data_IF_550574477596
#
_entry.id   IF_550574477596
#
_cell.length_a   1.000
_cell.length_b   1.000
_cell.length_c   1.000
_cell.angle_alpha   90.00
_cell.angle_beta   90.00
_cell.angle_gamma   90.00
#
_symmetry.space_group_name_H-M   'P 1'
#
loop_
_entity.id
_entity.type
_entity.pdbx_description
1 polymer ?
#
# COMPACT_ATOMS: atom_id res chain seq x y z
N UNK A 1 -5.11 38.21 -24.46
CA UNK A 1 -3.55 37.68 -23.79
C UNK A 1 -3.65 35.94 -23.91
N UNK A 2 -2.83 35.18 -24.14
CA UNK A 2 -3.15 33.40 -24.33
C UNK A 2 -3.05 33.54 -23.06
N UNK A 3 -4.22 32.52 -22.95
CA UNK A 3 -4.32 31.62 -21.48
C UNK A 3 -4.38 30.16 -21.82
N UNK A 4 -3.72 29.17 -20.60
CA UNK A 4 -3.57 28.24 -20.33
C UNK A 4 -5.08 27.24 -19.54
N UNK A 5 -5.68 26.69 -19.65
CA UNK A 5 -6.44 26.01 -19.17
C UNK A 5 -5.92 24.84 -18.32
N UNK A 6 -5.42 24.97 -17.31
CA UNK A 6 -5.16 23.79 -16.30
C UNK A 6 -5.92 22.95 -15.45
N UNK A 7 -5.99 21.32 -15.78
CA UNK A 7 -6.96 20.64 -14.53
C UNK A 7 -5.97 20.42 -13.36
N UNK A 8 -6.85 20.44 -12.11
CA UNK A 8 -6.18 20.31 -11.00
C UNK A 8 -6.92 18.80 -10.55
N UNK A 9 -6.40 17.86 -10.33
CA UNK A 9 -6.70 16.70 -9.57
C UNK A 9 -6.37 16.31 -8.22
N UNK A 10 -7.11 15.75 -7.46
CA UNK A 10 -6.81 15.06 -6.00
C UNK A 10 -7.42 14.34 -5.72
N UNK A 11 -6.64 12.69 -6.20
CA UNK A 11 -6.85 11.48 -6.01
C UNK A 11 -7.22 11.11 -4.41
N UNK A 12 -8.28 10.30 -3.97
CA UNK A 12 -8.31 10.28 -2.43
C UNK A 12 -7.73 8.82 -2.48
N UNK A 13 -7.44 7.85 -3.43
CA UNK A 13 -7.38 6.12 -3.12
C UNK A 13 -8.00 5.34 -1.99
N UNK A 14 -9.13 5.97 -1.28
CA UNK A 14 -9.63 5.17 -0.15
C UNK A 14 -11.28 5.49 -1.32
N UNK A 15 -12.07 4.18 -0.47
CA UNK A 15 -13.22 4.01 -0.71
C UNK A 15 -14.41 4.93 0.23
N UNK A 16 -14.07 5.22 0.68
CA UNK A 16 -14.71 5.69 1.71
C UNK A 16 -14.81 7.54 1.18
N UNK A 17 -16.25 8.61 1.35
CA UNK A 17 -16.29 9.40 1.18
C UNK A 17 -16.02 10.17 2.38
N UNK A 18 -14.75 10.43 2.92
CA UNK A 18 -14.31 10.81 4.35
C UNK A 18 -13.88 12.24 4.13
N UNK A 19 -13.46 12.86 2.93
CA UNK A 19 -13.56 14.09 2.74
C UNK A 19 -14.35 15.04 1.89
N UNK A 20 -14.67 16.43 2.43
CA UNK A 20 -15.91 17.13 1.94
C UNK A 20 -15.24 18.35 1.61
N UNK A 21 -16.41 19.47 0.97
CA UNK A 21 -16.16 20.80 0.71
C UNK A 21 -14.30 21.28 0.33
N UNK A 22 -14.22 20.25 -0.59
CA UNK A 22 -12.81 20.65 -1.19
C UNK A 22 -12.69 21.78 -2.03
N UNK A 23 -11.48 22.51 -2.11
CA UNK A 23 -11.32 23.62 -2.44
C UNK A 23 -9.48 23.82 -3.15
N UNK A 24 -9.58 23.94 -4.17
CA UNK A 24 -8.16 24.10 -4.64
C UNK A 24 -7.91 25.69 -4.24
N UNK A 25 -6.59 25.64 -3.36
CA UNK A 25 -5.91 26.92 -3.28
C UNK A 25 -5.00 26.73 -4.03
N UNK A 26 -4.42 28.12 -5.17
CA UNK A 26 -3.51 28.29 -5.93
C UNK A 26 -2.57 29.84 -6.03
N UNK A 27 -1.34 29.79 -6.53
CA UNK A 27 -0.88 30.97 -6.67
C UNK A 27 -1.05 31.99 -7.60
N UNK A 28 -1.72 32.34 -7.59
CA UNK A 28 -2.64 32.86 -8.65
C UNK A 28 -4.02 33.82 -8.24
N UNK A 29 -3.80 34.97 -9.12
CA UNK A 29 -5.21 36.01 -8.83
C UNK A 29 -6.74 35.44 -9.68
N UNK A 30 -7.14 36.52 -9.46
CA UNK A 30 -8.65 36.26 -9.90
C UNK A 30 -8.58 36.25 -11.77
N UNK A 31 -7.37 36.56 -12.31
CA UNK A 31 -7.20 36.96 -13.71
C UNK A 31 -6.14 36.06 -14.37
N UNK A 32 -6.37 35.01 -13.75
CA UNK A 32 -4.91 33.64 -13.82
C UNK A 32 -3.45 34.27 -14.14
N UNK A 33 -3.34 35.35 -13.18
CA UNK A 33 -1.85 36.04 -13.14
C UNK A 33 -1.48 34.91 -11.99
N UNK A 34 0.06 34.98 -12.14
CA UNK A 34 0.82 34.74 -10.93
C UNK A 34 1.01 35.47 -9.75
N UNK A 35 0.50 35.04 -8.73
CA UNK A 35 0.18 35.79 -7.43
C UNK A 35 0.84 35.26 -6.31
N UNK A 36 1.47 35.87 -4.88
CA UNK A 36 1.64 35.16 -4.00
C UNK A 36 1.05 35.39 -2.84
N UNK A 37 -0.21 36.39 -3.11
CA UNK A 37 -1.65 35.83 -2.31
C UNK A 37 -2.37 34.72 -3.19
N UNK A 38 -2.86 33.71 -2.40
CA UNK A 38 -3.92 32.53 -3.21
C UNK A 38 -4.76 32.52 -3.19
N UNK A 39 -5.75 32.06 -4.10
CA UNK A 39 -7.13 31.92 -4.84
C UNK A 39 -7.67 31.05 -4.49
N UNK A 40 -8.71 30.49 -3.75
CA UNK A 40 -9.61 29.32 -3.67
C UNK A 40 -10.97 29.10 -4.41
N UNK A 41 -10.83 27.93 -4.92
CA UNK A 41 -11.35 27.32 -5.90
C UNK A 41 -12.13 26.19 -5.68
N UNK A 42 -13.86 25.96 -6.20
CA UNK A 42 -14.38 25.13 -5.41
C UNK A 42 -14.18 23.82 -6.40
N UNK A 43 -13.56 22.51 -5.87
CA UNK A 43 -13.37 20.96 -6.93
C UNK A 43 -14.46 20.63 -6.52
N UNK A 44 -15.28 19.73 -8.04
CA UNK A 44 -16.30 18.72 -8.35
C UNK A 44 -15.75 17.55 -7.47
N UNK A 45 -16.66 16.99 -7.02
CA UNK A 45 -16.42 15.77 -6.76
C UNK A 45 -16.94 14.68 -7.88
N UNK A 46 -15.95 13.88 -7.67
CA UNK A 46 -16.64 12.72 -9.08
C UNK A 46 -15.78 11.28 -8.64
N UNK A 47 -16.23 9.86 -9.42
CA UNK A 47 -15.30 8.58 -9.03
C UNK A 47 -13.66 8.81 -10.10
N UNK A 48 -13.03 7.91 -9.62
CA UNK A 48 -11.72 8.14 -9.83
C UNK A 48 -11.69 6.58 -10.63
N UNK A 49 -10.51 6.57 -11.40
CA UNK A 49 -10.57 5.05 -12.48
C UNK A 49 -10.36 4.06 -11.47
N UNK A 50 -9.65 4.15 -10.74
CA UNK A 50 -9.86 3.45 -9.21
C UNK A 50 -11.04 3.55 -8.27
N UNK A 51 -11.98 3.95 -9.23
CA UNK A 51 -13.49 3.48 -8.47
C UNK A 51 -13.50 3.93 -6.97
N UNK A 52 -12.72 4.89 -6.37
CA UNK A 52 -13.15 5.86 -5.39
C UNK A 52 -13.32 7.15 -5.54
N UNK A 53 -13.59 8.02 -4.73
CA UNK A 53 -13.68 9.72 -4.39
C UNK A 53 -12.49 10.59 -5.14
N UNK A 54 -12.32 11.34 -6.07
CA UNK A 54 -11.94 12.18 -6.80
C UNK A 54 -12.14 13.77 -6.76
N UNK A 55 -11.40 14.89 -7.14
CA UNK A 55 -12.13 16.37 -6.54
C UNK A 55 -11.26 16.75 -7.93
N UNK A 56 -12.02 17.38 -8.42
CA UNK A 56 -11.65 18.08 -9.89
C UNK A 56 -11.62 19.24 -10.20
N UNK A 57 -10.79 20.43 -10.27
CA UNK A 57 -11.09 21.89 -10.72
C UNK A 57 -10.16 22.18 -12.30
N UNK A 58 -10.35 23.51 -12.68
CA UNK A 58 -9.63 23.62 -13.51
C UNK A 58 -9.93 25.12 -13.64
N UNK A 59 -8.18 25.93 -13.98
CA UNK A 59 -8.27 27.14 -14.10
C UNK A 59 -7.28 27.77 -15.11
N UNK A 60 -7.96 28.75 -15.49
CA UNK A 60 -7.34 29.63 -17.06
C UNK A 60 -6.47 30.45 -16.11
N UNK A 61 -4.45 30.09 -16.73
CA UNK A 61 -3.75 30.62 -16.46
C UNK A 61 -3.21 31.33 -17.37
N UNK A 62 -2.75 32.40 -17.46
CA UNK A 62 -1.84 33.23 -18.27
C UNK A 62 -1.03 32.74 -18.88
N UNK A 63 -0.53 32.68 -19.65
CA UNK A 63 1.31 32.22 -20.61
C UNK A 63 2.31 33.18 -20.30
N UNK A 64 1.58 34.55 -20.18
CA UNK A 64 2.83 35.55 -19.17
C UNK A 64 3.25 35.05 -18.54
N UNK A 65 3.03 34.56 -17.30
CA UNK A 65 3.97 34.17 -16.64
C UNK A 65 4.02 32.68 -16.37
N UNK A 66 4.73 32.25 -17.76
CA UNK A 66 4.79 30.79 -17.90
C UNK A 66 6.26 30.28 -17.21
N UNK A 67 7.14 31.51 -17.30
CA UNK A 67 8.43 31.26 -16.30
C UNK A 67 8.28 31.52 -14.55
N UNK A 68 7.09 31.48 -14.19
CA UNK A 68 6.68 31.73 -12.94
C UNK A 68 6.98 29.99 -12.98
N UNK A 69 6.89 29.84 -10.79
CA UNK A 69 6.92 28.76 -10.52
C UNK A 69 5.55 28.65 -9.49
N UNK A 70 4.51 28.28 -10.39
CA UNK A 70 2.92 28.58 -9.77
C UNK A 70 3.01 27.30 -8.64
N UNK A 71 2.52 27.75 -7.49
CA UNK A 71 2.18 26.50 -6.23
C UNK A 71 0.42 26.62 -5.80
N UNK A 72 0.14 25.51 -5.43
CA UNK A 72 -1.04 24.68 -5.32
C UNK A 72 -1.38 23.76 -4.73
N UNK A 73 -2.79 23.62 -3.73
CA UNK A 73 -2.60 22.45 -2.55
C UNK A 73 -4.22 22.18 -2.71
N UNK A 74 -4.68 21.45 -2.33
CA UNK A 74 -5.78 21.31 -1.74
C UNK A 74 -6.55 21.54 -0.42
N UNK A 75 -7.65 22.10 0.51
CA UNK A 75 -7.85 22.19 1.71
C UNK A 75 -9.23 21.63 1.70
N UNK A 76 -9.75 21.03 2.80
CA UNK A 76 -11.16 19.91 2.15
C UNK A 76 -11.31 19.71 4.18
N UNK A 77 -11.92 19.35 4.51
CA UNK A 77 -12.81 19.45 6.02
C UNK A 77 -13.25 17.54 5.72
N UNK A 78 -12.67 17.33 6.91
CA UNK A 78 -11.71 15.08 7.40
C UNK A 78 -12.81 15.03 8.65
N UNK A 79 -12.34 14.17 8.76
CA UNK A 79 -12.90 13.09 10.03
C UNK A 79 -12.18 14.46 11.53
N UNK A 80 -11.22 14.73 11.63
CA UNK A 80 -10.43 15.83 12.41
C UNK A 80 -11.16 17.17 12.34
N UNK A 81 -11.84 17.48 11.05
CA UNK A 81 -12.04 18.98 11.51
C UNK A 81 -12.45 19.50 10.23
N UNK A 82 -12.52 21.02 10.35
CA UNK A 82 -12.26 21.53 8.76
C UNK A 82 -11.68 22.20 8.28
N UNK A 83 -11.24 22.36 7.17
CA UNK A 83 -10.28 23.25 6.85
C UNK A 83 -8.61 22.58 6.65
N UNK A 84 -8.36 21.72 6.72
CA UNK A 84 -7.05 21.11 6.61
C UNK A 84 -6.46 21.03 5.07
N UNK A 85 -5.31 20.81 5.04
CA UNK A 85 -4.50 20.86 3.67
C UNK A 85 -4.70 19.07 3.81
N UNK A 86 -5.20 18.75 2.53
CA UNK A 86 -5.55 17.56 2.09
C UNK A 86 -3.78 16.82 0.93
N UNK A 87 -2.76 18.10 1.02
CA UNK A 87 -1.57 17.50 0.75
C UNK A 87 -0.18 17.72 1.88
N UNK A 88 0.18 16.43 2.49
CA UNK A 88 1.27 16.67 3.26
C UNK A 88 2.51 17.73 3.09
N UNK A 89 3.17 17.34 3.67
CA UNK A 89 4.45 18.11 3.28
C UNK A 89 5.36 17.01 2.41
N UNK A 90 5.67 17.25 1.05
CA UNK A 90 5.80 16.53 0.00
C UNK A 90 7.83 16.80 -0.18
N UNK A 91 8.25 18.35 0.70
CA UNK A 91 9.11 18.79 0.56
C UNK A 91 10.29 18.03 1.23
N UNK A 92 11.50 18.00 0.59
CA UNK A 92 12.67 16.73 1.23
C UNK A 92 13.13 18.03 2.14
N UNK A 93 12.76 18.53 3.22
CA UNK A 93 13.08 19.36 3.92
C UNK A 93 12.19 19.14 5.51
N UNK A 94 13.00 18.58 6.45
CA UNK A 94 12.60 18.29 7.71
C UNK A 94 11.66 19.02 8.75
N UNK A 95 12.16 20.32 8.52
CA UNK A 95 11.59 22.03 8.83
C UNK A 95 10.18 22.44 8.27
N UNK A 96 10.15 21.94 7.34
CA UNK A 96 9.31 22.15 6.34
C UNK A 96 7.54 22.42 6.53
N UNK A 97 6.94 23.00 6.63
CA UNK A 97 5.47 23.15 7.04
C UNK A 97 4.88 23.09 5.56
N UNK A 98 5.18 23.23 4.38
CA UNK A 98 4.34 23.47 3.39
C UNK A 98 3.93 22.49 3.00
N UNK A 99 2.55 22.67 2.69
CA UNK A 99 1.56 21.93 2.21
C UNK A 99 0.94 21.96 0.82
N UNK A 100 1.58 21.92 -0.32
CA UNK A 100 1.85 22.05 -1.48
C UNK A 100 2.33 21.79 -2.45
N UNK A 101 1.97 21.21 -3.95
CA UNK A 101 2.99 21.22 -5.08
C UNK A 101 3.12 22.40 -6.26
N UNK A 102 4.36 22.53 -6.99
CA UNK A 102 4.74 23.30 -7.35
C UNK A 102 4.70 22.88 -9.35
N UNK A 103 4.34 23.76 -10.05
CA UNK A 103 4.47 23.63 -11.76
C UNK A 103 4.66 24.86 -12.41
N UNK A 104 5.07 24.69 -13.84
CA UNK A 104 5.56 25.22 -14.62
C UNK A 104 4.16 25.38 -15.70
N UNK A 105 3.99 26.56 -16.53
CA UNK A 105 2.74 25.89 -17.47
C UNK A 105 3.65 25.70 -18.93
N UNK A 106 2.74 24.65 -19.30
CA UNK A 106 3.24 24.42 -20.49
C UNK A 106 2.19 24.74 -21.81
N UNK A 107 3.45 25.55 -22.90
CA UNK A 107 2.36 26.38 -23.81
C UNK A 107 1.79 25.48 -24.36
N UNK A 108 1.98 24.00 -24.63
CA UNK A 108 0.71 23.39 -25.67
C UNK A 108 0.57 22.06 -25.24
N UNK A 109 -0.79 21.75 -25.66
CA UNK A 109 -1.13 20.38 -25.28
C UNK A 109 -1.95 20.64 -23.80
N UNK A 110 -2.32 19.39 -23.52
CA UNK A 110 -3.17 19.14 -22.10
C UNK A 110 -2.32 19.22 -21.13
N UNK A 111 -2.67 20.54 -19.83
CA UNK A 111 -1.51 19.80 -18.90
C UNK A 111 -2.63 19.55 -17.73
N UNK A 112 -2.49 18.55 -16.96
CA UNK A 112 -2.84 18.21 -15.84
C UNK A 112 -2.30 18.14 -14.46
N UNK A 113 -2.24 18.47 -13.25
CA UNK A 113 -1.59 18.30 -12.04
C UNK A 113 -2.45 17.76 -11.22
N UNK A 114 -1.80 16.28 -10.55
CA UNK A 114 -2.59 15.47 -10.23
C UNK A 114 -1.39 15.58 -9.17
N UNK A 115 -2.09 15.18 -7.55
CA UNK A 115 -1.89 14.26 -6.28
C UNK A 115 -2.72 13.30 -6.41
N UNK A 116 -2.00 12.55 -6.03
CA UNK A 116 -2.19 11.21 -4.73
C UNK A 116 -2.47 10.87 -3.77
N UNK A 117 -3.23 11.06 -2.69
CA UNK A 117 -3.43 11.09 -1.22
C UNK A 117 -3.08 10.00 -0.31
N UNK A 118 -3.23 8.49 -1.59
CA UNK A 118 -2.72 7.46 -1.02
C UNK A 118 -1.89 7.03 -2.77
N UNK A 119 -1.21 5.73 -2.12
CA UNK A 119 -0.95 5.09 -3.47
C UNK A 119 -1.21 3.27 -3.73
N UNK A 120 -2.49 3.51 -2.68
CA UNK A 120 -2.98 1.76 -2.01
C UNK A 120 -3.63 1.70 -3.56
N UNK A 121 -4.62 2.30 -4.19
CA UNK A 121 -5.07 2.04 -5.58
C UNK A 121 -4.08 2.42 -6.75
N UNK A 122 -3.27 2.78 -6.96
CA UNK A 122 -2.06 3.72 -7.61
C UNK A 122 -1.02 2.28 -7.57
N UNK A 123 -0.64 1.82 -7.21
CA UNK A 123 0.33 0.88 -7.27
C UNK A 123 0.03 -0.21 -7.09
N UNK A 124 0.47 -1.59 -7.08
CA UNK A 124 0.47 -2.78 -7.28
C UNK A 124 -0.51 -3.27 -8.72
N UNK A 125 -1.49 -4.54 -8.12
CA UNK A 125 -2.72 -5.14 -8.34
C UNK A 125 -3.92 -4.24 -8.05
N UNK A 126 -4.52 -3.62 -9.18
CA UNK A 126 -5.79 -3.33 -8.78
C UNK A 126 -6.35 -3.19 -9.88
N UNK A 127 -8.66 -3.19 -8.97
CA UNK A 127 -9.45 -3.39 -10.42
C UNK A 127 -9.13 -1.51 -10.62
N UNK A 128 -9.47 -1.39 -12.41
CA UNK A 128 -9.31 -0.69 -12.86
C UNK A 128 -10.51 -0.18 -13.78
N UNK A 129 -11.39 0.70 -13.53
CA UNK A 129 -12.49 1.34 -14.35
C UNK A 129 -12.30 1.88 -15.67
N UNK A 130 -12.85 1.51 -16.87
CA UNK A 130 -12.47 2.76 -17.99
C UNK A 130 -13.78 3.39 -17.65
N UNK A 131 -14.11 4.78 -18.72
CA UNK A 131 -14.73 5.70 -18.27
C UNK A 131 -15.80 5.25 -19.39
N UNK A 132 -16.86 5.51 -18.22
CA UNK A 132 -18.22 4.60 -18.58
C UNK A 132 -18.42 2.97 -18.29
N UNK A 133 -17.39 2.65 -18.59
CA UNK A 133 -17.59 0.97 -18.13
C UNK A 133 -18.04 0.70 -16.46
N UNK A 134 -18.92 -0.35 -16.67
CA UNK A 134 -19.46 -0.87 -15.44
C UNK A 134 -18.73 -2.04 -14.38
N UNK A 135 -17.76 -2.97 -15.49
CA UNK A 135 -16.93 -4.21 -14.92
C UNK A 135 -15.68 -3.05 -15.17
N UNK A 136 -14.87 -3.62 -14.07
CA UNK A 136 -13.53 -3.30 -14.58
C UNK A 136 -12.48 -4.32 -14.99
N UNK A 137 -11.57 -3.81 -15.40
CA UNK A 137 -10.28 -4.35 -15.81
C UNK A 137 -9.27 -4.75 -15.07
N UNK A 138 -7.99 -5.10 -15.01
CA UNK A 138 -6.97 -5.15 -13.94
C UNK A 138 -5.74 -4.37 -14.53
N UNK A 139 -5.17 -3.44 -13.75
CA UNK A 139 -4.42 -2.55 -13.41
C UNK A 139 -3.09 -3.22 -13.00
N UNK A 140 -2.30 -3.31 -13.21
CA UNK A 140 -0.66 -2.95 -12.19
C UNK A 140 -0.06 -2.16 -13.00
N UNK A 141 0.68 -1.42 -11.22
CA UNK A 141 1.50 -0.61 -11.53
C UNK A 141 2.42 -0.91 -10.16
N UNK A 142 3.98 -0.36 -10.67
CA UNK A 142 4.87 -0.39 -10.53
C UNK A 142 6.18 0.88 -10.40
N UNK A 143 6.56 1.37 -9.40
CA UNK A 143 7.85 2.06 -9.28
C UNK A 143 9.09 1.54 -9.45
N UNK A 144 9.97 1.59 -11.05
CA UNK A 144 10.83 0.86 -11.22
C UNK A 144 11.53 2.26 -11.84
N UNK A 145 11.99 2.81 -11.64
CA UNK A 145 12.85 4.39 -12.34
C UNK A 145 13.92 3.63 -13.05
N UNK A 146 15.10 2.84 -12.64
CA UNK A 146 16.39 2.40 -13.62
C UNK A 146 15.94 1.24 -14.11
N UNK A 147 14.92 0.87 -14.16
CA UNK A 147 14.31 -0.55 -14.53
C UNK A 147 14.40 0.10 -16.79
N UNK A 148 15.01 -1.25 -17.77
CA UNK A 148 14.53 -0.93 -18.38
C UNK A 148 13.22 -1.89 -19.11
N UNK A 149 12.82 -2.65 -18.65
CA UNK A 149 11.58 -3.05 -18.82
C UNK A 149 11.14 -3.69 -17.58
N UNK A 150 9.74 -3.94 -17.30
CA UNK A 150 8.99 -4.56 -16.39
C UNK A 150 7.57 -5.16 -17.29
N UNK A 151 7.52 -6.68 -17.09
CA UNK A 151 6.34 -7.28 -17.12
C UNK A 151 6.25 -7.79 -15.60
N UNK A 152 4.57 -8.58 -15.76
CA UNK A 152 3.83 -9.21 -15.38
C UNK A 152 3.67 -10.59 -15.25
N UNK A 153 4.10 -11.61 -14.40
CA UNK A 153 4.17 -12.59 -15.02
C UNK A 153 3.20 -13.60 -13.76
N UNK A 154 2.59 -14.74 -14.21
CA UNK A 154 1.58 -14.69 -13.66
C UNK A 154 2.19 -16.42 -12.79
N UNK A 155 2.40 -16.94 -11.93
CA UNK A 155 2.58 -18.01 -10.88
C UNK A 155 1.31 -19.52 -11.27
N UNK A 156 2.03 -20.52 -11.09
CA UNK A 156 0.50 -21.68 -10.44
C UNK A 156 0.20 -21.57 -9.16
N UNK A 157 -0.95 -21.73 -9.16
CA UNK A 157 -1.77 -21.38 -7.87
C UNK A 157 -1.55 -22.20 -6.88
N UNK A 158 -0.84 -23.58 -7.28
CA UNK A 158 -0.90 -24.63 -5.95
C UNK A 158 0.54 -24.42 -5.69
N UNK A 159 1.38 -23.68 -6.25
CA UNK A 159 3.06 -23.65 -6.07
C UNK A 159 3.00 -22.18 -4.81
N UNK A 160 2.65 -21.45 -5.45
CA UNK A 160 2.78 -19.81 -5.34
C UNK A 160 4.18 -19.46 -5.56
N UNK A 161 4.98 -19.87 -6.52
CA UNK A 161 6.59 -19.81 -5.93
C UNK A 161 6.67 -19.14 -7.88
N UNK A 162 7.55 -18.39 -7.95
CA UNK A 162 8.30 -18.62 -9.48
C UNK A 162 9.92 -18.26 -8.87
N UNK A 163 10.82 -18.98 -9.62
CA UNK A 163 12.20 -19.11 -9.36
C UNK A 163 12.63 -18.15 -10.32
N UNK A 164 14.15 -18.08 -9.93
CA UNK A 164 14.81 -17.13 -10.49
C UNK A 164 15.45 -17.16 -12.04
N UNK A 165 14.77 -18.48 -12.04
CA UNK A 165 14.98 -18.77 -13.78
C UNK A 165 13.78 -18.90 -14.64
N UNK A 166 12.71 -18.53 -13.53
CA UNK A 166 11.21 -18.48 -14.45
C UNK A 166 10.71 -19.66 -13.78
N UNK A 167 11.38 -20.82 -13.87
CA UNK A 167 10.43 -22.11 -13.22
C UNK A 167 9.57 -21.77 -12.24
N UNK A 168 7.71 -22.40 -12.18
CA UNK A 168 7.06 -21.81 -11.58
C UNK A 168 5.64 -20.88 -12.62
N UNK A 169 6.60 -20.39 -13.59
CA UNK A 169 5.35 -19.13 -14.17
C UNK A 169 4.60 -20.47 -15.11
N UNK A 170 3.00 -19.56 -14.75
CA UNK A 170 2.07 -20.50 -15.73
C UNK A 170 1.85 -19.99 -17.12
N UNK A 171 2.39 -20.81 -18.16
CA UNK A 171 2.03 -20.76 -19.40
C UNK A 171 0.50 -20.53 -20.24
N UNK A 172 -0.37 -21.18 -19.01
CA UNK A 172 -1.85 -20.71 -19.52
C UNK A 172 -1.71 -19.40 -19.15
N UNK A 173 -1.32 -18.55 -19.09
CA UNK A 173 -1.68 -17.14 -18.56
C UNK A 173 -0.35 -16.02 -18.75
N UNK A 174 -1.49 -14.69 -19.92
CA UNK A 174 -0.30 -14.14 -20.31
C UNK A 174 0.49 -13.14 -19.53
N UNK A 175 1.72 -12.90 -20.36
CA UNK A 175 2.71 -12.07 -19.91
C UNK A 175 2.60 -11.01 -20.13
N UNK A 176 2.36 -9.35 -19.10
CA UNK A 176 1.43 -8.60 -19.20
C UNK A 176 2.89 -7.64 -19.26
N UNK A 177 3.34 -7.06 -20.55
CA UNK A 177 3.90 -5.89 -20.50
C UNK A 177 3.95 -4.45 -20.46
N UNK A 178 4.74 -3.78 -18.98
CA UNK A 178 4.02 -3.05 -18.51
C UNK A 178 4.57 -1.59 -19.15
N UNK A 179 4.15 -0.06 -19.97
CA UNK A 179 4.14 0.64 -20.55
C UNK A 179 4.76 1.39 -18.92
N UNK A 180 5.70 2.28 -19.72
CA UNK A 180 6.41 3.35 -19.16
C UNK A 180 8.11 3.59 -19.05
N UNK A 181 8.70 4.33 -18.38
CA UNK A 181 8.50 4.63 -16.91
C UNK A 181 7.71 6.45 -17.15
N UNK A 182 6.92 6.41 -16.34
CA UNK A 182 6.31 7.86 -16.24
C UNK A 182 6.28 8.53 -14.48
N UNK A 183 7.04 9.40 -14.30
CA UNK A 183 7.60 9.26 -13.18
C UNK A 183 8.32 8.29 -12.84
N UNK A 184 9.03 7.70 -13.03
CA UNK A 184 9.55 6.09 -12.83
C UNK A 184 8.48 4.92 -12.72
N UNK A 185 7.21 5.22 -13.20
CA UNK A 185 6.18 3.97 -12.57
C UNK A 185 5.90 3.60 -14.13
N UNK A 186 5.75 2.58 -14.33
CA UNK A 186 5.64 1.32 -15.28
C UNK A 186 3.93 1.14 -14.97
N UNK A 187 2.80 0.91 -15.83
CA UNK A 187 1.57 0.44 -15.88
C UNK A 187 1.32 -0.31 -17.10
N UNK A 188 0.21 -0.99 -16.55
CA UNK A 188 -0.17 -1.87 -17.58
C UNK A 188 -0.89 -2.77 -17.17
N UNK A 189 -1.93 -3.81 -17.97
CA UNK A 189 -2.70 -4.90 -17.60
C UNK A 189 -3.19 -5.80 -18.80
N UNK A 190 -3.93 -6.67 -18.20
CA UNK A 190 -4.05 -7.74 -19.28
C UNK A 190 -5.32 -7.40 -20.02
N UNK A 191 -5.46 -8.24 -21.21
CA UNK A 191 -6.52 -8.21 -21.53
C UNK A 191 -7.67 -9.03 -21.04
N UNK A 192 -8.98 -8.51 -20.37
CA UNK A 192 -9.94 -8.91 -19.83
C UNK A 192 -10.45 -8.30 -18.76
N UNK A 193 -11.66 -9.23 -17.98
CA UNK A 193 -11.88 -8.56 -16.58
C UNK A 193 -11.32 -8.76 -15.59
N UNK A 194 -11.10 -7.85 -14.10
CA UNK A 194 -10.65 -8.14 -13.22
C UNK A 194 -10.65 -9.64 -12.79
N UNK A 195 -12.15 -10.02 -12.78
CA UNK A 195 -12.19 -11.28 -12.26
C UNK A 195 -12.04 -12.45 -12.80
N UNK A 196 -11.47 -12.28 -14.04
CA UNK A 196 -10.50 -13.40 -14.73
C UNK A 196 -9.38 -13.69 -13.68
N UNK A 197 -9.01 -12.63 -13.37
CA UNK A 197 -7.47 -12.98 -13.13
C UNK A 197 -7.06 -12.89 -11.47
N UNK A 198 -8.76 -12.47 -10.90
CA UNK A 198 -8.45 -12.54 -9.33
C UNK A 198 -8.34 -13.89 -8.81
N UNK A 199 -7.59 -13.86 -7.47
CA UNK A 199 -6.59 -14.73 -6.92
C UNK A 199 -5.85 -15.58 -7.69
N UNK A 200 -5.23 -15.20 -8.96
CA UNK A 200 -3.91 -15.31 -9.11
C UNK A 200 -2.85 -15.12 -8.54
N UNK A 201 -1.66 -15.80 -8.40
CA UNK A 201 -0.54 -15.29 -7.89
C UNK A 201 0.24 -14.73 -9.38
N UNK A 202 1.29 -13.76 -8.96
CA UNK A 202 1.56 -12.68 -9.84
C UNK A 202 3.55 -12.57 -9.22
N UNK A 203 4.61 -12.38 -10.13
CA UNK A 203 5.45 -11.33 -9.40
C UNK A 203 5.60 -10.33 -10.88
N UNK A 204 6.56 -9.18 -10.36
CA UNK A 204 7.05 -8.53 -11.95
C UNK A 204 8.46 -8.98 -11.58
N UNK A 205 8.42 -9.81 -13.35
CA UNK A 205 9.65 -10.00 -13.81
C UNK A 205 10.70 -8.15 -14.71
N UNK A 206 11.14 -7.72 -14.09
CA UNK A 206 12.19 -6.60 -14.21
C UNK A 206 13.63 -6.97 -15.00
N UNK A 207 13.76 -6.58 -16.27
CA UNK A 207 15.34 -6.24 -16.58
C UNK A 207 15.49 -5.28 -15.91
N UNK A 208 16.60 -5.11 -15.05
CA UNK A 208 16.54 -4.14 -13.94
C UNK A 208 17.81 -3.46 -14.69
N UNK A 209 18.57 -2.01 -14.03
CA UNK A 209 19.77 -1.30 -14.81
C UNK A 209 20.96 -1.83 -15.67
N UNK A 210 21.13 -2.67 -14.85
CA UNK A 210 22.06 -4.12 -15.11
C UNK A 210 22.16 -4.71 -16.60
N UNK A 211 20.41 -5.20 -17.28
CA UNK A 211 20.18 -5.83 -17.77
C UNK A 211 19.70 -6.97 -17.41
N UNK A 212 20.01 -7.54 -16.10
CA UNK A 212 19.89 -8.68 -15.40
C UNK A 212 18.51 -9.41 -15.67
N UNK A 213 17.67 -9.97 -15.74
CA UNK A 213 16.21 -9.96 -15.37
C UNK A 213 15.99 -10.69 -13.61
N UNK A 214 15.05 -10.31 -12.98
CA UNK A 214 14.82 -10.49 -11.60
C UNK A 214 13.41 -10.95 -11.41
N UNK A 215 12.83 -11.14 -10.47
CA UNK A 215 11.60 -11.10 -10.31
C UNK A 215 11.63 -10.61 -8.74
N UNK A 216 10.61 -10.17 -8.35
CA UNK A 216 10.10 -9.18 -7.61
C UNK A 216 8.31 -9.52 -6.83
N UNK A 217 8.54 -9.48 -6.17
CA UNK A 217 6.97 -9.36 -5.28
C UNK A 217 6.53 -8.17 -5.44
N UNK A 218 5.52 -7.46 -5.32
CA UNK A 218 4.73 -6.17 -5.78
C UNK A 218 4.71 -5.75 -3.93
N UNK A 219 5.53 -4.84 -3.59
CA UNK A 219 5.60 -4.04 -2.54
C UNK A 219 4.04 -3.51 -1.99
N UNK A 220 2.98 -3.17 -3.08
CA UNK A 220 1.93 -2.89 -2.33
C UNK A 220 1.10 -3.87 -2.92
N UNK A 221 1.30 -4.84 -2.05
CA UNK A 221 0.47 -6.17 -2.65
C UNK A 221 -0.54 -6.03 -1.07
N UNK A 222 -1.76 -6.80 -1.09
CA UNK A 222 -2.66 -6.80 -0.16
C UNK A 222 -2.67 -8.77 0.09
N UNK A 223 -2.09 -9.55 -0.40
CA UNK A 223 -1.47 -11.10 0.04
C UNK A 223 -0.67 -11.30 -0.64
N UNK A 224 0.35 -12.52 0.08
CA UNK A 224 1.54 -12.98 -0.30
C UNK A 224 0.65 -14.36 -0.63
N UNK A 225 1.14 -15.44 -1.52
CA UNK A 225 0.92 -16.59 -1.75
C UNK A 225 0.96 -17.85 -0.36
N UNK A 226 2.54 -17.75 0.35
CA UNK A 226 2.77 -18.57 1.18
C UNK A 226 2.00 -17.82 2.32
N UNK A 227 2.11 -18.86 3.24
CA UNK A 227 1.92 -18.93 4.72
C UNK A 227 2.80 -19.83 5.39
N UNK A 228 3.58 -20.33 5.09
CA UNK A 228 4.59 -21.45 6.08
C UNK A 228 6.35 -20.14 6.32
N UNK A 229 7.09 -21.03 5.94
CA UNK A 229 8.48 -20.43 6.63
C UNK A 229 10.09 -21.08 5.98
N UNK A 230 9.60 -21.67 4.69
CA UNK A 230 10.28 -22.28 3.86
C UNK A 230 10.51 -21.57 2.78
N UNK A 231 11.83 -20.65 2.67
CA UNK A 231 12.40 -20.15 1.25
C UNK A 231 13.20 -21.36 0.30
N UNK A 232 12.80 -21.43 -0.75
CA UNK A 232 13.45 -22.01 -1.65
C UNK A 232 14.58 -21.67 -2.49
N UNK A 233 14.92 -20.77 -1.59
CA UNK A 233 16.80 -19.88 -2.31
C UNK A 233 16.62 -20.06 -3.42
N UNK A 234 15.68 -19.84 -4.44
CA UNK A 234 15.89 -19.56 -6.13
C UNK A 234 16.16 -20.70 -6.81
N UNK A 235 15.58 -22.36 -5.92
CA UNK A 235 15.46 -23.80 -6.67
C UNK A 235 13.99 -23.73 -7.19
N UNK A 236 13.50 -24.50 -7.92
CA UNK A 236 12.32 -24.97 -8.13
C UNK A 236 11.85 -25.47 -6.74
N UNK A 237 10.52 -25.16 -6.87
CA UNK A 237 9.40 -25.42 -5.35
C UNK A 237 8.71 -26.43 -5.73
N UNK A 238 8.87 -27.42 -4.92
CA UNK A 238 7.88 -28.59 -5.30
C UNK A 238 7.08 -28.77 -4.30
N UNK A 239 7.10 -28.06 -3.04
CA UNK A 239 6.21 -27.79 -1.62
C UNK A 239 5.07 -27.36 -2.79
N UNK A 240 3.78 -26.76 -1.56
CA UNK A 240 2.63 -26.36 -1.09
C UNK A 240 3.12 -25.04 -0.48
N UNK A 241 1.83 -24.08 -0.88
CA UNK A 241 1.58 -22.41 -0.48
C UNK A 241 1.36 -22.32 0.76
N UNK A 242 1.20 -23.55 1.48
CA UNK A 242 1.02 -23.68 3.48
C UNK A 242 2.24 -23.55 3.90
N UNK A 243 3.65 -24.24 3.00
CA UNK A 243 4.69 -24.38 3.93
C UNK A 243 6.01 -23.12 2.87
N UNK A 244 5.60 -22.39 1.92
CA UNK A 244 6.24 -21.54 1.54
C UNK A 244 6.23 -20.34 2.23
N UNK A 245 7.05 -19.56 2.11
CA UNK A 245 7.50 -18.28 2.77
C UNK A 245 6.50 -17.53 2.20
N UNK A 246 6.07 -16.28 2.54
CA UNK A 246 5.13 -15.59 2.04
C UNK A 246 5.90 -14.33 1.39
N UNK A 247 6.75 -13.90 2.42
CA UNK A 247 7.70 -13.10 2.25
C UNK A 247 8.87 -13.02 0.65
N UNK A 248 9.30 -14.17 0.25
CA UNK A 248 9.72 -15.09 -1.03
C UNK A 248 8.37 -15.16 -2.28
N UNK A 249 7.28 -15.73 -1.97
CA UNK A 249 6.00 -15.51 -2.92
C UNK A 249 5.86 -14.92 -3.72
N UNK A 250 4.95 -15.78 -4.89
CA UNK A 250 4.18 -14.62 -5.72
C UNK A 250 3.05 -14.03 -4.50
N UNK A 251 2.66 -12.25 -5.14
CA UNK A 251 1.78 -11.54 -4.65
C UNK A 251 0.60 -12.10 -5.70
N UNK A 252 -0.60 -12.17 -4.96
CA UNK A 252 -1.80 -12.33 -5.24
C UNK A 252 -2.48 -11.49 -5.39
N UNK A 253 -3.38 -11.52 -7.04
CA UNK A 253 -4.30 -10.75 -7.09
C UNK A 253 -5.61 -10.50 -6.52
N UNK A 254 -5.85 -9.41 -5.42
CA UNK A 254 -6.99 -9.38 -4.01
C UNK A 254 -7.87 -7.99 -4.27
N UNK A 255 -9.42 -8.37 -4.77
CA UNK A 255 -10.15 -7.53 -5.26
C UNK A 255 -10.29 -7.10 -3.32
N UNK A 256 -9.57 -5.63 -3.13
CA UNK A 256 -9.76 -4.54 -2.12
C UNK A 256 -11.55 -4.63 -1.43
N UNK A 257 -12.49 -4.45 -2.15
CA UNK A 257 -13.75 -4.56 -1.77
C UNK A 257 -14.58 -5.21 -1.54
N UNK A 258 -14.19 -6.66 -1.09
CA UNK A 258 -14.80 -7.79 -0.82
C UNK A 258 -14.04 -8.44 0.64
N UNK A 259 -14.29 -9.50 1.34
CA UNK A 259 -14.06 -9.91 2.63
C UNK A 259 -14.89 -11.63 2.04
N UNK A 260 -14.37 -12.59 3.03
CA UNK A 260 -15.03 -13.85 3.01
C UNK A 260 -15.99 -14.04 4.14
N UNK A 261 -17.37 -14.03 3.99
CA UNK A 261 -18.52 -13.67 5.31
C UNK A 261 -18.26 -14.59 6.33
N UNK A 262 -17.65 -15.95 6.17
CA UNK A 262 -17.33 -16.54 7.18
C UNK A 262 -15.62 -16.54 7.84
N UNK A 263 -15.63 -16.61 9.01
CA UNK A 263 -13.85 -16.79 9.75
C UNK A 263 -13.23 -17.72 9.04
N UNK A 264 -13.58 -18.95 8.69
CA UNK A 264 -12.85 -20.21 8.38
C UNK A 264 -12.72 -19.91 7.09
N UNK A 265 -11.49 -20.39 6.55
CA UNK A 265 -11.39 -21.08 5.29
C UNK A 265 -11.92 -21.93 4.69
N UNK A 266 -12.53 -21.33 3.41
CA UNK A 266 -12.88 -21.95 2.69
C UNK A 266 -12.23 -23.49 2.04
N UNK A 267 -12.63 -24.13 2.29
CA UNK A 267 -12.10 -25.62 1.88
C UNK A 267 -11.37 -25.31 -0.01
N UNK A 268 -10.31 -26.44 0.25
CA UNK A 268 -10.02 -26.06 -1.41
C UNK A 268 -11.14 -26.24 -2.71
N UNK A 269 -11.92 -27.10 -2.82
CA UNK A 269 -12.78 -27.83 -3.53
C UNK A 269 -13.93 -26.57 -3.69
N UNK A 270 -14.59 -25.58 -3.05
CA UNK A 270 -15.88 -24.55 -2.77
C UNK A 270 -14.87 -23.07 -3.27
N UNK A 271 -15.79 -22.30 -3.69
CA UNK A 271 -15.39 -21.03 -4.48
C UNK A 271 -15.71 -20.28 -2.94
N UNK A 272 -15.41 -19.58 -2.59
CA UNK A 272 -15.02 -18.56 -1.38
C UNK A 272 -15.95 -17.66 -1.23
N UNK A 273 -17.05 -17.62 -0.41
CA UNK A 273 -18.52 -16.79 -0.24
C UNK A 273 -17.61 -15.48 0.45
N UNK A 274 -17.92 -14.33 -0.37
CA UNK A 274 -17.05 -13.03 -0.51
C UNK A 274 -18.60 -12.33 -0.74
N UNK A 275 -18.48 -11.20 0.47
CA UNK A 275 -19.66 -10.13 0.11
C UNK A 275 -18.53 -9.12 0.56
N UNK A 276 -19.77 -7.82 -0.42
CA UNK A 276 -18.93 -6.62 -0.02
C UNK A 276 -18.41 -6.14 1.26
N UNK A 277 -17.41 -5.32 1.17
CA UNK A 277 -16.76 -5.05 2.48
C UNK A 277 -17.87 -4.14 3.13
N UNK A 278 -18.40 -3.17 2.56
CA UNK A 278 -19.24 -2.34 2.98
C UNK A 278 -20.18 -3.14 4.01
N UNK A 279 -21.03 -4.23 3.52
CA UNK A 279 -21.96 -5.01 3.92
C UNK A 279 -21.30 -5.73 5.36
N UNK A 280 -19.85 -6.53 5.03
CA UNK A 280 -19.16 -6.40 6.41
C UNK A 280 -18.94 -5.61 7.79
N UNK A 281 -18.86 -4.17 6.91
CA UNK A 281 -18.65 -3.65 7.87
C UNK A 281 -19.84 -2.64 9.03
N UNK A 282 -20.74 -2.61 7.89
CA UNK A 282 -21.54 -2.12 8.21
C UNK A 282 -22.88 -2.82 9.84
N UNK A 283 -21.88 -4.33 10.35
CA UNK A 283 -22.55 -4.58 11.23
C UNK A 283 -21.20 -5.08 12.13
N UNK A 284 -20.33 -3.59 12.33
CA UNK A 284 -19.34 -3.53 13.22
C UNK A 284 -19.71 -2.86 14.60
N UNK A 285 -20.20 -2.33 14.73
CA UNK A 285 -21.01 -1.67 16.14
C UNK A 285 -22.44 -2.08 16.33
N UNK A 286 -23.11 -3.38 16.27
CA UNK A 286 -23.88 -3.85 16.64
C UNK A 286 -24.34 -3.95 17.77
N UNK A 287 -23.32 -4.08 19.11
CA UNK A 287 -23.42 -4.54 20.45
C UNK A 287 -23.73 -3.23 21.16
N UNK A 288 -23.84 -2.20 20.55
CA UNK A 288 -23.92 -0.75 21.05
C UNK A 288 -23.09 -0.95 22.30
N UNK A 289 -21.95 -1.11 22.32
CA UNK A 289 -21.49 -1.18 23.09
C UNK A 289 -19.71 0.34 22.64
N UNK A 290 -19.68 1.16 23.02
CA UNK A 290 -18.64 2.40 21.74
C UNK A 290 -16.86 2.12 22.10
N UNK A 291 -16.14 1.87 21.18
CA UNK A 291 -14.99 1.73 20.84
C UNK A 291 -14.43 3.29 22.09
N UNK A 292 -13.48 2.99 22.69
CA UNK A 292 -12.41 4.21 23.78
C UNK A 292 -11.84 4.44 22.56
N UNK A 293 -11.85 6.22 22.19
CA UNK A 293 -11.30 6.57 21.07
C UNK A 293 -10.16 7.94 22.09
N UNK A 294 -10.29 8.35 23.51
CA UNK A 294 -9.28 9.07 24.34
C UNK A 294 -8.68 8.22 24.55
N UNK A 295 -7.00 8.47 24.79
CA UNK A 295 -5.90 7.65 24.66
C UNK A 295 -5.92 7.56 26.39
N UNK A 296 -6.36 8.90 27.23
CA UNK A 296 -6.57 8.64 28.57
C UNK A 296 -7.31 7.62 29.33
N UNK A 297 -7.94 7.26 28.73
CA UNK A 297 -9.30 6.22 28.74
C UNK A 297 -8.61 4.73 28.51
N UNK A 298 -7.40 4.66 27.60
CA UNK A 298 -7.11 3.43 27.36
C UNK A 298 -6.45 2.04 28.28
N UNK A 299 -6.82 1.27 28.33
CA UNK A 299 -6.26 0.08 29.19
C UNK A 299 -6.05 -0.91 28.30
N UNK A 300 -4.34 -0.56 27.74
CA UNK A 300 -4.13 -1.35 26.61
C UNK A 300 -3.24 -2.70 27.25
N UNK A 301 -3.67 -3.66 26.17
CA UNK A 301 -3.07 -5.39 26.70
C UNK A 301 -2.33 -5.53 24.79
N UNK A 302 -0.94 -5.68 25.52
CA UNK A 302 -0.08 -6.17 24.10
C UNK A 302 -0.11 -7.47 24.37
N UNK A 303 0.00 -7.68 22.63
CA UNK A 303 -0.14 -9.23 22.37
C UNK A 303 0.47 -9.43 21.08
N UNK A 304 1.39 -9.94 21.53
CA UNK A 304 1.77 -11.08 20.22
C UNK A 304 1.15 -12.86 19.92
N UNK A 305 0.57 -12.46 18.37
CA UNK A 305 -0.36 -13.27 18.62
C UNK A 305 0.44 -15.03 18.15
N UNK A 306 1.54 -15.16 17.56
CA UNK A 306 2.07 -16.14 17.98
C UNK A 306 2.14 -16.95 18.85
N UNK A 307 2.33 -16.12 20.11
CA UNK A 307 2.62 -17.03 20.75
C UNK A 307 1.45 -17.42 21.90
N UNK A 308 -0.03 -16.86 21.14
CA UNK A 308 -1.03 -17.68 21.80
C UNK A 308 -0.69 -19.22 21.53
N UNK A 309 0.13 -19.72 20.66
CA UNK A 309 0.08 -21.41 20.45
C UNK A 309 1.04 -22.01 21.80
N UNK A 310 1.92 -21.27 22.53
CA UNK A 310 2.09 -21.84 23.87
C UNK A 310 1.35 -23.22 24.33
N UNK A 311 1.63 -24.48 23.98
CA UNK A 311 0.82 -25.67 24.40
C UNK A 311 0.64 -26.39 23.15
N UNK A 312 0.34 -25.88 22.24
CA UNK A 312 0.05 -26.67 20.70
C UNK A 312 1.21 -26.85 19.53
N UNK A 313 1.05 -27.06 19.21
CA UNK A 313 2.23 -28.05 17.78
C UNK A 313 2.89 -26.28 16.97
N UNK A 314 2.15 -25.45 17.19
CA UNK A 314 2.53 -24.48 16.26
C UNK A 314 2.42 -23.29 16.75
N UNK A 315 2.49 -22.10 16.25
CA UNK A 315 2.13 -20.30 16.46
C UNK A 315 0.99 -20.60 16.50
N UNK A 316 0.70 -19.17 17.48
CA UNK A 316 -0.76 -19.04 17.71
C UNK A 316 -1.39 -18.05 16.43
N UNK A 317 -2.37 -17.88 15.98
CA UNK A 317 -2.91 -17.28 14.98
C UNK A 317 -4.48 -16.43 15.63
N UNK A 318 -5.14 -15.44 14.08
CA UNK A 318 -5.94 -14.91 14.32
C UNK A 318 -7.25 -15.53 15.53
N UNK A 319 -7.25 -17.20 15.01
CA UNK A 319 -8.75 -18.05 15.70
C UNK A 319 -8.16 -17.88 17.51
N UNK A 320 -7.17 -17.96 17.46
CA UNK A 320 -6.50 -18.10 18.95
C UNK A 320 -6.64 -16.47 19.96
N UNK A 321 -6.22 -15.96 19.39
CA UNK A 321 -6.64 -14.53 19.58
C UNK A 321 -7.97 -14.13 19.67
N UNK A 322 -8.99 -14.14 18.97
CA UNK A 322 -10.78 -14.24 19.30
C UNK A 322 -10.81 -15.05 20.00
N UNK A 323 -10.15 -16.38 20.67
CA UNK A 323 -10.74 -17.15 21.88
C UNK A 323 -10.21 -16.26 22.82
N UNK A 324 -9.73 -15.05 22.68
CA UNK A 324 -8.75 -14.32 24.46
C UNK A 324 -9.67 -13.34 24.40
N UNK A 325 -10.92 -12.98 23.70
CA UNK A 325 -11.39 -11.44 23.75
C UNK A 325 -11.96 -11.51 24.77
N UNK A 326 -12.98 -12.28 25.14
CA UNK A 326 -13.93 -12.48 26.27
C UNK A 326 -13.52 -12.10 27.64
N UNK A 327 -11.89 -12.83 27.70
CA UNK A 327 -10.74 -12.81 28.80
C UNK A 327 -10.65 -11.29 29.02
N UNK A 328 -10.51 -10.79 28.05
CA UNK A 328 -9.96 -9.47 27.96
C UNK A 328 -11.02 -8.57 28.56
N UNK A 329 -12.42 -8.64 28.08
CA UNK A 329 -13.38 -7.96 28.84
C UNK A 329 -13.24 -8.04 30.01
N UNK A 330 -13.25 -9.75 30.43
CA UNK A 330 -13.34 -9.59 32.32
C UNK A 330 -12.40 -9.13 33.05
N UNK A 331 -11.07 -9.00 32.16
CA UNK A 331 -10.15 -8.47 32.72
C UNK A 331 -10.32 -6.72 33.07
N UNK A 332 -10.75 -6.04 31.90
CA UNK A 332 -11.30 -4.39 32.30
C UNK A 332 -10.24 -4.11 30.72
N UNK A 333 -10.11 -4.72 29.89
CA UNK A 333 -8.90 -4.47 28.77
C UNK A 333 -10.04 -3.48 27.72
N UNK A 334 -9.47 -2.17 27.55
CA UNK A 334 -10.75 -1.84 26.30
C UNK A 334 -9.78 -1.40 24.91
N UNK A 335 -8.49 -1.87 25.08
CA UNK A 335 -7.95 -2.05 24.04
C UNK A 335 -6.64 -2.72 23.76
N UNK A 336 -6.53 -3.98 22.61
CA UNK A 336 -5.35 -4.79 22.08
C UNK A 336 -4.47 -4.23 21.46
N UNK A 337 -3.36 -3.87 21.67
CA UNK A 337 -2.00 -3.72 20.94
C UNK A 337 -1.77 -4.65 20.15
N UNK A 338 -1.64 -4.87 18.62
CA UNK A 338 -0.99 -6.13 18.39
C UNK A 338 0.59 -6.08 18.66
N UNK A 339 1.68 -6.76 18.19
CA UNK A 339 2.63 -6.73 17.58
C UNK A 339 2.48 -7.02 15.80
N UNK A 340 3.97 -6.31 15.35
CA UNK A 340 3.52 -5.91 14.03
C UNK A 340 2.95 -7.75 13.06
N UNK A 341 1.83 -7.04 12.49
CA UNK A 341 1.41 -8.20 11.80
C UNK A 341 1.13 -8.01 10.02
N UNK A 342 2.19 -7.12 9.73
CA UNK A 342 2.79 -6.87 8.31
C UNK A 342 3.12 -8.48 7.91
N UNK A 343 3.24 -8.69 6.49
CA UNK A 343 4.02 -10.04 6.38
C UNK A 343 5.97 -10.03 6.28
N UNK A 344 6.25 -10.90 7.01
CA UNK A 344 7.68 -11.06 7.93
C UNK A 344 7.97 -12.39 7.32
N UNK A 345 9.54 -11.96 7.47
CA UNK A 345 10.64 -13.06 7.22
C UNK A 345 10.51 -14.49 8.30
N UNK A 346 10.22 -15.66 7.85
CA UNK A 346 10.14 -16.67 8.91
C UNK A 346 10.10 -16.55 10.23
N UNK A 347 9.92 -16.93 11.48
CA UNK A 347 8.91 -16.80 12.62
C UNK A 347 9.95 -16.74 13.81
N UNK A 348 11.25 -16.18 14.01
CA UNK A 348 11.90 -15.35 14.88
C UNK A 348 12.09 -14.40 15.61
N UNK A 349 11.59 -13.22 14.55
CA UNK A 349 11.51 -11.27 14.46
C UNK A 349 10.19 -10.94 15.44
N UNK A 350 9.81 -11.68 15.63
CA UNK A 350 7.93 -11.60 16.57
C UNK A 350 7.09 -10.39 15.43
N UNK A 351 7.98 -9.98 13.86
CA UNK A 351 7.02 -9.13 13.04
C UNK A 351 7.93 -8.70 12.95
N UNK A 352 8.55 -7.75 14.00
CA UNK A 352 10.12 -6.57 13.22
C UNK A 352 10.78 -6.77 12.10
N UNK A 353 10.83 -7.98 11.33
CA UNK A 353 11.54 -8.30 10.18
C UNK A 353 10.48 -8.26 8.97
N UNK A 354 9.54 -7.36 9.19
CA UNK A 354 8.66 -7.31 7.89
C UNK A 354 9.08 -6.59 6.57
N UNK A 355 8.34 -6.51 5.33
CA UNK A 355 8.72 -6.66 4.40
C UNK A 355 7.58 -5.98 3.57
N UNK A 356 6.17 -6.31 3.67
CA UNK A 356 5.08 -5.90 2.45
C UNK A 356 3.81 -5.72 3.59
N UNK A 357 4.27 -4.36 3.77
CA UNK A 357 3.25 -3.15 4.93
C UNK A 357 1.79 -2.87 4.81
N UNK A 358 1.53 -3.57 3.11
CA UNK A 358 -0.36 -3.62 2.92
C UNK A 358 -0.68 -5.34 3.15
N UNK A 359 0.24 -6.55 3.49
CA UNK A 359 -0.22 -8.19 3.47
C UNK A 359 -0.03 -8.15 5.19
N UNK A 360 -1.00 -8.63 5.61
CA UNK A 360 -1.40 -9.05 7.17
C UNK A 360 -0.57 -10.48 6.87
N UNK A 361 0.07 -10.92 7.36
CA UNK A 361 0.99 -12.00 7.80
C UNK A 361 0.07 -13.04 7.67
N UNK A 362 0.08 -14.25 6.65
CA UNK A 362 -0.89 -14.99 6.10
C UNK A 362 -0.89 -16.49 7.06
N UNK A 363 0.46 -16.50 7.56
CA UNK A 363 0.56 -17.48 9.36
C UNK A 363 -0.39 -17.18 9.95
N UNK A 364 -0.42 -15.90 10.49
CA UNK A 364 -1.57 -15.59 11.38
C UNK A 364 -2.81 -15.55 11.05
N UNK A 365 -3.16 -15.86 9.33
CA UNK A 365 -4.52 -16.34 9.15
C UNK A 365 -4.97 -15.00 8.10
N UNK A 366 -4.19 -13.97 7.65
CA UNK A 366 -3.98 -13.06 6.85
C UNK A 366 -5.39 -12.04 6.94
N UNK A 367 -5.65 -11.52 5.80
CA UNK A 367 -6.63 -9.65 5.97
C UNK A 367 -7.62 -10.49 6.39
N UNK A 368 -8.72 -11.40 5.63
CA UNK A 368 -9.79 -11.66 5.68
C UNK A 368 -10.43 -11.56 7.23
N UNK A 369 -9.82 -12.94 8.00
CA UNK A 369 -9.66 -13.27 9.43
C UNK A 369 -9.13 -11.88 10.42
N UNK A 370 -8.22 -11.03 10.19
CA UNK A 370 -7.72 -10.07 10.41
C UNK A 370 -9.32 -8.85 10.91
N UNK A 371 -9.86 -8.73 9.61
CA UNK A 371 -11.54 -7.94 9.51
C UNK A 371 -12.10 -8.61 10.18
N UNK A 372 -12.24 -9.56 10.93
CA UNK A 372 -13.09 -10.57 11.74
C UNK A 372 -12.67 -9.91 13.25
N UNK A 373 -11.32 -10.59 13.42
CA UNK A 373 -10.95 -10.30 14.63
C UNK A 373 -11.04 -8.29 14.82
N UNK A 374 -11.08 -7.56 13.98
CA UNK A 374 -11.18 -6.14 14.18
C UNK A 374 -12.13 -6.03 14.57
N UNK A 375 -13.36 -6.83 13.66
CA UNK A 375 -14.65 -6.17 14.03
C UNK A 375 -15.17 -6.77 15.37
N UNK A 376 -14.71 -7.95 16.15
CA UNK A 376 -15.02 -8.64 17.15
C UNK A 376 -14.50 -8.01 17.99
N UNK A 377 -13.28 -7.23 18.21
CA UNK A 377 -12.61 -6.33 19.11
C UNK A 377 -13.70 -4.91 19.23
N UNK A 378 -14.29 -4.96 18.31
CA UNK A 378 -15.00 -3.31 18.11
C UNK A 378 -16.32 -3.77 18.82
N UNK A 379 -17.02 -4.83 18.35
CA UNK A 379 -18.68 -5.29 19.01
C UNK A 379 -18.05 -5.54 20.76
N UNK A 380 -16.93 -5.66 20.88
CA UNK A 380 -16.72 -5.84 22.68
C UNK A 380 -16.39 -4.43 23.42
N UNK A 381 -16.27 -3.13 22.43
CA UNK A 381 -15.67 -1.93 22.84
C UNK A 381 -13.90 -1.83 22.72
N UNK A 382 -13.50 -2.87 22.31
CA UNK A 382 -12.17 -2.89 22.14
C UNK A 382 -11.22 -2.27 21.10
N UNK A 383 -10.82 -1.40 21.27
CA UNK A 383 -9.93 -1.04 20.63
C UNK A 383 -8.53 -1.93 19.88
N UNK A 384 -8.40 -1.64 18.35
CA UNK A 384 -7.56 -2.01 17.88
C UNK A 384 -6.15 -1.21 17.65
N UNK A 385 -5.16 -1.35 18.33
CA UNK A 385 -3.62 -0.86 18.07
C UNK A 385 -3.22 -1.64 17.30
N UNK A 386 -2.42 -0.91 16.09
CA UNK A 386 -1.27 -2.05 15.33
C UNK A 386 0.29 -1.54 15.54
N UNK A 387 0.77 -2.21 15.49
CA UNK A 387 2.40 -1.83 15.67
C UNK A 387 2.94 -1.79 14.18
N UNK A 388 3.67 -1.11 13.88
CA UNK A 388 3.79 -0.53 12.54
C UNK A 388 5.38 -0.40 12.67
N UNK A 389 6.32 -0.84 11.38
CA UNK A 389 7.94 -1.21 11.27
C UNK A 389 8.31 -0.14 10.38
N UNK A 390 8.45 1.34 10.46
CA UNK A 390 8.15 2.11 9.12
C UNK A 390 10.09 2.52 9.16
N UNK A 391 10.59 2.36 10.48
CA UNK A 391 11.80 2.54 11.24
C UNK A 391 12.71 1.75 9.97
N UNK A 392 12.48 0.78 9.51
CA UNK A 392 13.59 -0.07 8.40
C UNK A 392 12.72 -1.29 8.14
N UNK A 393 13.62 -1.64 7.17
CA UNK A 393 12.99 -2.80 6.09
C UNK A 393 13.61 -4.62 6.22
N UNK A 394 13.28 -5.62 6.24
CA UNK A 394 13.93 -6.66 6.90
C UNK A 394 14.93 -6.79 6.01
N UNK A 395 16.26 -7.20 6.65
CA UNK A 395 17.78 -7.80 6.04
C UNK A 395 17.63 -8.76 4.64
N UNK A 396 16.29 -9.95 4.76
CA UNK A 396 16.16 -10.76 3.82
C UNK A 396 14.95 -10.17 2.70
N UNK A 397 14.70 -9.16 2.27
CA UNK A 397 13.87 -8.45 1.55
C UNK A 397 14.55 -8.37 0.19
N UNK A 398 14.93 -9.22 -0.34
CA UNK A 398 15.88 -10.12 -1.98
C UNK A 398 14.98 -9.94 -2.80
N UNK A 399 13.10 -10.33 -2.34
CA UNK A 399 12.40 -10.27 -3.42
C UNK A 399 11.65 -9.01 -3.53
N UNK A 400 11.43 -8.07 -2.75
CA UNK A 400 10.86 -7.21 -2.14
C UNK A 400 11.78 -6.10 -2.00
N UNK A 401 12.30 -4.87 -1.31
CA UNK A 401 12.67 -3.55 -1.32
C UNK A 401 14.28 -3.97 -2.11
N UNK A 402 14.87 -4.57 -1.10
CA UNK A 402 16.41 -4.86 -1.72
C UNK A 402 17.02 -5.18 -3.25
N UNK A 403 17.94 -4.09 -3.85
CA UNK A 403 18.00 -4.27 -5.11
C UNK A 403 16.97 -4.75 -6.13
N UNK A 404 15.79 -3.98 -5.74
CA UNK A 404 14.44 -4.33 -6.93
C UNK A 404 14.79 -3.64 -8.33
N UNK A 405 15.20 -2.49 -8.60
CA UNK A 405 15.25 -2.45 -10.14
C UNK A 405 16.35 -2.10 -10.55
N UNK A 406 18.04 -2.18 -9.46
CA UNK A 406 18.90 -1.82 -9.63
C UNK A 406 20.45 -2.69 -8.52
N UNK A 407 21.28 -3.62 -9.46
CA UNK A 407 21.97 -3.86 -8.39
C UNK A 407 23.11 -3.51 -7.93
N UNK A 408 22.99 -1.74 -8.52
CA UNK A 408 24.15 -0.79 -7.69
C UNK A 408 23.49 -0.19 -6.67
N UNK A 409 24.15 -0.12 -5.10
CA UNK A 409 23.52 0.06 -4.41
C UNK A 409 23.37 1.50 -4.14
N UNK A 410 24.17 2.14 -4.91
CA UNK A 410 24.17 3.92 -4.80
C UNK A 410 22.54 4.32 -5.98
N UNK A 411 22.06 2.86 -6.54
CA UNK A 411 21.04 3.26 -6.97
C UNK A 411 19.39 2.54 -6.19
N UNK A 412 19.83 2.06 -5.28
CA UNK A 412 18.62 1.32 -4.56
C UNK A 412 17.61 2.58 -4.53
N UNK A 413 16.39 2.18 -4.51
CA UNK A 413 15.08 3.15 -4.94
C UNK A 413 14.43 3.15 -3.35
N UNK A 414 14.22 2.05 -2.29
CA UNK A 414 14.10 1.78 -1.29
C UNK A 414 14.74 2.03 -0.34
N UNK A 415 15.56 1.87 -0.14
CA UNK A 415 16.79 1.68 0.88
C UNK A 415 17.69 3.15 1.20
N UNK A 416 18.19 3.46 2.05
CA UNK A 416 19.06 4.83 2.11
C UNK A 416 20.67 4.48 1.60
N UNK A 417 21.05 4.47 0.70
CA UNK A 417 22.53 4.81 0.99
C UNK A 417 23.51 5.53 1.28
N UNK A 418 24.10 5.72 2.02
CA UNK A 418 25.07 7.05 1.75
C UNK A 418 26.22 6.43 1.85
N UNK A 419 27.34 7.57 1.17
CA UNK A 419 28.70 7.31 0.32
C UNK A 419 28.49 6.13 -0.74
N UNK A 420 29.76 5.70 -0.64
CA UNK A 420 30.05 4.69 -1.81
C UNK A 420 30.63 3.51 -0.68
N UNK A 421 30.29 1.67 -1.32
CA UNK A 421 30.78 0.89 -1.18
C UNK A 421 32.52 0.91 -0.79
N UNK A 422 33.31 1.78 -1.25
CA UNK A 422 34.29 1.22 -0.28
C UNK A 422 34.38 2.28 0.91
N UNK A 423 33.43 3.20 1.18
CA UNK A 423 33.77 3.42 2.86
C UNK A 423 33.26 3.23 3.55
N UNK A 424 33.11 1.51 3.35
CA UNK A 424 32.41 0.70 4.49
C UNK A 424 32.96 -0.50 4.40
N UNK A 425 33.34 -1.08 5.71
CA UNK A 425 33.96 -2.33 6.26
C UNK A 425 33.20 -3.86 5.58
N UNK A 426 31.74 -3.72 5.59
CA UNK A 426 30.51 -4.19 5.05
C UNK A 426 30.26 -3.58 3.55
N UNK A 427 30.38 -3.72 2.36
CA UNK A 427 29.87 -2.73 0.91
C UNK A 427 28.66 -2.94 1.17
N UNK A 428 28.27 -4.16 1.35
CA UNK A 428 27.09 -4.82 0.87
C UNK A 428 25.51 -4.63 1.85
N UNK A 429 25.93 -4.27 2.85
CA UNK A 429 24.86 -3.85 3.80
C UNK A 429 24.23 -2.47 4.13
N UNK A 430 24.77 -1.28 3.41
CA UNK A 430 24.32 0.50 3.08
C UNK A 430 24.28 0.70 4.23
N UNK A 431 24.90 1.75 5.13
CA UNK A 431 24.77 1.95 6.37
C UNK A 431 24.27 3.76 6.33
N UNK A 432 23.12 4.22 6.94
CA UNK A 432 22.85 4.73 7.94
C UNK A 432 23.77 4.09 9.12
N UNK A 433 24.80 4.78 10.22
CA UNK A 433 24.94 4.32 11.43
C UNK A 433 24.22 4.68 12.62
N UNK A 434 22.57 4.49 12.57
CA UNK A 434 21.55 5.16 13.01
C UNK A 434 20.95 3.70 14.12
N UNK A 435 21.66 2.63 14.06
CA UNK A 435 21.64 1.72 15.36
C UNK A 435 20.31 0.64 15.22
N UNK A 436 19.84 1.08 13.83
CA UNK A 436 18.60 -0.07 13.79
C UNK A 436 19.06 -1.55 13.16
N UNK A 437 18.46 -2.43 13.08
CA UNK A 437 18.57 -3.85 13.02
C UNK A 437 18.21 -4.21 11.61
N UNK A 438 17.90 -3.81 10.89
CA UNK A 438 17.33 -3.54 9.71
C UNK A 438 17.79 -1.96 8.46
N UNK A 439 17.28 -2.11 7.24
CA UNK A 439 17.71 -1.30 6.11
C UNK A 439 17.01 -0.41 6.26
N UNK A 440 16.96 1.33 6.41
CA UNK A 440 16.57 2.20 6.61
C UNK A 440 15.96 2.71 4.93
N UNK A 441 14.67 2.97 5.54
CA UNK A 441 13.53 3.80 4.17
C UNK A 441 14.55 4.72 3.25
N UNK A 442 14.54 4.96 2.20
CA UNK A 442 14.79 6.34 1.36
C UNK A 442 13.82 7.23 1.52
N UNK A 443 13.51 7.79 2.85
CA UNK A 443 12.80 8.85 3.11
C UNK A 443 12.64 9.96 2.52
N UNK A 444 13.49 10.55 2.01
CA UNK A 444 13.38 11.59 0.66
C UNK A 444 12.94 11.22 -0.43
N UNK A 445 12.50 10.13 -0.88
CA UNK A 445 11.88 9.44 -2.14
C UNK A 445 10.12 9.48 -1.71
N UNK A 446 9.95 10.63 -2.50
CA UNK A 446 7.86 10.32 -2.61
C UNK A 446 7.17 9.22 -2.45
N UNK A 447 7.89 8.41 -3.05
CA UNK A 447 6.85 7.37 -3.07
C UNK A 447 6.99 6.20 -2.24
N UNK A 448 8.38 6.49 -1.55
CA UNK A 448 8.77 5.64 -0.44
C UNK A 448 8.03 6.21 1.05
N UNK A 449 8.06 7.95 1.80
CA UNK A 449 7.03 8.27 1.96
C UNK A 449 5.59 7.85 1.59
N UNK A 450 5.07 7.65 0.86
CA UNK A 450 3.70 7.29 0.57
C UNK A 450 3.41 6.05 0.47
N UNK A 451 4.26 4.89 0.33
CA UNK A 451 4.06 3.84 0.42
C UNK A 451 4.04 3.94 2.35
N UNK A 452 4.59 4.13 3.10
CA UNK A 452 4.35 4.15 4.73
C UNK A 452 2.74 4.81 4.91
N UNK A 453 2.99 6.10 4.56
CA UNK A 453 1.34 6.79 4.21
C UNK A 453 0.17 5.89 4.21
N UNK A 454 0.10 5.43 2.79
CA UNK A 454 -0.82 4.19 2.11
C UNK A 454 -0.71 2.95 2.97
N UNK A 455 0.16 2.79 3.76
CA UNK A 455 0.18 1.50 4.99
C UNK A 455 -0.67 1.97 6.00
N UNK A 456 -0.80 3.08 6.34
CA UNK A 456 -1.09 3.73 7.45
C UNK A 456 -2.81 3.62 7.00
N UNK A 457 -3.39 4.26 6.07
CA UNK A 457 -4.41 4.70 4.98
C UNK A 457 -5.31 2.93 4.91
N UNK A 458 -4.55 2.02 4.60
CA UNK A 458 -4.89 0.84 4.25
C UNK A 458 -5.13 0.06 5.67
N UNK A 459 -4.71 0.25 6.76
CA UNK A 459 -4.82 -0.35 8.07
C UNK A 459 -6.11 0.26 8.85
N UNK A 460 -6.32 2.10 8.54
CA UNK A 460 -7.75 2.50 8.80
C UNK A 460 -8.21 2.21 8.14
N UNK A 461 -8.52 2.66 6.93
CA UNK A 461 -9.76 2.24 5.99
C UNK A 461 -10.07 0.91 5.29
N UNK A 462 -8.97 0.09 5.42
CA UNK A 462 -9.09 -1.13 4.47
C UNK A 462 -9.65 -2.35 6.08
N UNK A 463 -9.15 -1.89 6.96
CA UNK A 463 -8.93 -2.56 8.06
C UNK A 463 -9.41 -2.68 9.39
N UNK A 464 -10.03 -0.97 9.50
CA UNK A 464 -10.73 -0.26 10.95
C UNK A 464 -9.72 -0.23 11.80
N UNK A 465 -8.21 -0.40 11.84
CA UNK A 465 -7.76 0.11 13.01
C UNK A 465 -7.31 1.35 13.39
N UNK A 466 -7.60 1.58 15.29
CA UNK A 466 -8.03 2.20 15.88
C UNK A 466 -6.77 3.19 16.17
N UNK A 467 -5.66 3.00 16.25
CA UNK A 467 -4.22 3.32 16.32
C UNK A 467 -2.88 2.74 16.41
#
# INVERSE_FOLDING_TARGET
MATKTVGFEFVTGLKRSIFRNPRLLGSWDANGRYSDNWTATPMQEAVGDDGCPRFLASVSLNLADQDKTFKWGVILNGPQGSDFWGIPTELQDANSTQRYRQFRLVGTGTQIERYFFTYCRRLGANPHFSAGGGTPGLRFAVWAPNAQAVEVVFGEPDSGYIADDGTGIDPGQPVVALAGPVDGIWEGGPHGSFETFKSLPYMYRIVNAQGQTVYRTDIFSRSQAGRGSINPAAAAWPGTVDTLDGTVSCSVVIDPDVVRRGFESTPPEEAPDLIPANEFWATESTSGVPVSTRLEDLVIYELHVGSLGFGKAGAGDLSDALGLLDHLVDLGVNAVELLPMAEFFGNTSWGYGDSHHFCIEASAGGRDKYRHFVRECHRRGIAVIQDVVYNHYDNNAERAQWQYDSSAHEQNIYYWYEGSPSNYSFPEGGYLDNGSTGFTPRFWEEIVRQQFISSAAFLIEEMHVDG
#
